data_IF_762810656934
#
_entry.id   IF_762810656934
#
_cell.length_a   1.000
_cell.length_b   1.000
_cell.length_c   1.000
_cell.angle_alpha   90.00
_cell.angle_beta   90.00
_cell.angle_gamma   90.00
#
_symmetry.space_group_name_H-M   'P 1'
#
loop_
_entity.id
_entity.type
_entity.pdbx_description
1 polymer ?
#
# COMPACT_ATOMS: atom_id res chain seq x y z
N UNK A 1 -7.67 24.59 11.32
CA UNK A 1 -6.39 23.80 11.59
C UNK A 1 -6.58 22.70 12.33
N UNK A 2 -6.84 21.07 11.70
CA UNK A 2 -7.21 19.98 12.37
C UNK A 2 -5.49 19.22 12.33
N UNK A 3 -4.27 20.57 12.53
CA UNK A 3 -3.46 19.24 12.58
C UNK A 3 -3.00 18.68 13.80
N UNK A 4 -3.08 18.77 15.40
CA UNK A 4 -3.14 17.39 16.00
C UNK A 4 -3.85 16.32 16.10
N UNK A 5 -5.08 16.38 14.72
CA UNK A 5 -5.45 15.17 14.69
C UNK A 5 -4.81 14.26 13.14
N UNK A 6 -3.79 15.35 12.70
CA UNK A 6 -3.17 14.57 11.62
C UNK A 6 -1.86 14.00 11.85
N UNK A 7 -0.91 14.48 13.28
CA UNK A 7 0.29 14.00 13.58
C UNK A 7 0.41 12.61 13.36
N UNK A 8 -0.15 11.50 13.81
CA UNK A 8 0.03 10.05 13.97
C UNK A 8 -0.06 10.42 12.24
N UNK A 9 -0.64 10.53 11.03
CA UNK A 9 -0.78 10.12 9.92
C UNK A 9 0.88 10.93 9.58
N UNK A 10 1.42 11.97 9.60
CA UNK A 10 2.14 12.93 9.16
C UNK A 10 3.77 11.97 9.83
N UNK A 11 3.69 11.37 11.05
CA UNK A 11 4.72 10.53 11.09
C UNK A 11 4.63 9.28 10.88
N UNK A 12 3.66 8.43 10.32
CA UNK A 12 3.72 7.44 9.63
C UNK A 12 4.29 7.76 8.04
N UNK A 13 3.61 8.76 7.67
CA UNK A 13 4.13 9.11 6.21
C UNK A 13 5.72 9.23 6.16
N UNK A 14 6.44 9.79 7.08
CA UNK A 14 7.74 10.22 7.24
C UNK A 14 8.50 9.03 7.43
N UNK A 15 8.12 7.73 8.28
CA UNK A 15 8.69 6.56 8.27
C UNK A 15 8.75 6.02 6.77
N UNK A 16 7.46 5.48 6.25
CA UNK A 16 7.43 4.64 4.72
C UNK A 16 8.33 5.75 3.93
N UNK A 17 7.84 6.66 3.73
CA UNK A 17 8.63 7.89 2.67
C UNK A 17 10.10 7.49 2.76
N UNK A 18 10.80 6.69 1.23
CA UNK A 18 12.07 6.94 0.79
C UNK A 18 13.07 8.32 1.16
N UNK A 19 14.01 7.71 1.72
CA UNK A 19 14.95 8.89 2.10
C UNK A 19 15.63 9.38 0.42
N UNK A 20 16.37 10.04 0.20
CA UNK A 20 17.23 10.55 -1.44
C UNK A 20 18.55 10.12 -0.73
N UNK A 21 18.86 10.43 0.72
CA UNK A 21 20.58 10.26 0.99
C UNK A 21 20.35 8.60 1.42
N UNK A 22 19.77 7.75 1.65
CA UNK A 22 19.58 6.12 1.51
C UNK A 22 19.48 5.81 0.62
N UNK A 23 18.06 6.00 -0.41
CA UNK A 23 17.61 4.96 -1.24
C UNK A 23 16.53 4.57 -0.45
N UNK A 24 16.34 4.38 0.35
CA UNK A 24 15.60 3.38 1.71
C UNK A 24 14.31 4.32 2.48
N UNK A 25 13.58 3.71 3.09
CA UNK A 25 12.36 4.35 3.81
C UNK A 25 13.35 4.20 5.70
N UNK A 26 12.81 4.78 6.28
CA UNK A 26 13.59 4.50 8.01
C UNK A 26 12.47 3.32 7.85
N UNK A 27 11.19 2.95 7.44
CA UNK A 27 10.64 1.54 8.03
C UNK A 27 11.22 0.33 7.46
N UNK A 28 11.66 0.99 5.80
CA UNK A 28 12.46 -0.72 5.65
C UNK A 28 14.02 -1.33 6.42
N UNK A 29 14.61 0.08 6.93
CA UNK A 29 16.06 0.26 7.41
C UNK A 29 15.97 -0.23 8.75
N UNK A 30 14.38 -0.25 9.66
CA UNK A 30 14.37 -0.87 10.92
C UNK A 30 13.51 -2.58 10.82
N UNK A 31 13.42 -2.48 9.78
CA UNK A 31 12.53 -3.99 9.78
C UNK A 31 12.68 -4.92 8.68
N UNK A 32 13.42 -4.16 7.71
CA UNK A 32 14.23 -5.54 6.80
C UNK A 32 13.03 -5.70 5.37
N UNK A 33 11.85 -4.94 5.37
CA UNK A 33 11.04 -5.11 4.76
C UNK A 33 9.85 -3.71 4.58
N UNK A 34 9.49 -3.93 3.08
CA UNK A 34 8.91 -2.32 2.66
C UNK A 34 7.08 -2.56 3.45
N UNK A 35 6.68 -1.54 3.89
CA UNK A 35 5.50 -1.97 4.41
C UNK A 35 4.21 -1.82 3.78
N UNK A 36 3.21 -2.61 3.99
CA UNK A 36 2.31 -2.80 3.50
C UNK A 36 1.26 -1.67 3.24
N UNK A 37 1.22 -1.06 2.09
CA UNK A 37 0.12 0.18 2.49
C UNK A 37 -1.46 -0.51 1.91
N UNK A 38 -2.44 0.52 2.27
CA UNK A 38 -3.98 -0.22 1.64
C UNK A 38 -3.92 -0.18 -0.18
N UNK A 39 -3.18 0.84 -0.71
CA UNK A 39 -3.18 1.61 -1.40
C UNK A 39 -2.10 -0.11 -2.83
N UNK A 40 -1.49 -0.56 -2.05
CA UNK A 40 -0.31 -1.52 -2.70
C UNK A 40 -1.19 -3.03 -2.62
N UNK A 41 -2.61 -3.51 -1.42
CA UNK A 41 -3.06 -4.50 -1.36
C UNK A 41 -4.32 -4.07 -2.47
N UNK A 42 -5.02 -2.71 -2.76
CA UNK A 42 -5.55 -2.49 -4.03
C UNK A 42 -5.07 -3.18 -5.73
N UNK A 43 -3.99 -2.18 -5.46
CA UNK A 43 -2.91 -2.79 -6.82
C UNK A 43 -2.87 -4.48 -6.71
N UNK A 44 -2.72 -4.95 -5.62
CA UNK A 44 -2.47 -6.60 -5.52
C UNK A 44 -3.85 -7.31 -5.73
N UNK A 45 -4.25 -6.80 -5.89
CA UNK A 45 -5.65 -7.15 -5.46
C UNK A 45 -6.48 -6.99 -7.36
N UNK A 46 -6.46 -5.94 -7.91
CA UNK A 46 -6.91 -5.29 -8.95
C UNK A 46 -5.66 -5.83 -10.27
N UNK A 47 -4.88 -6.06 -10.21
CA UNK A 47 -3.24 -6.75 -10.79
C UNK A 47 -3.42 -7.81 -11.50
N UNK A 48 -4.26 -8.71 -10.65
CA UNK A 48 -4.62 -9.87 -11.15
C UNK A 48 -5.10 -10.37 -12.63
N UNK A 49 -4.45 -11.37 -12.98
CA UNK A 49 -3.90 -11.46 -14.53
C UNK A 49 -5.96 -12.03 -14.75
N UNK A 50 -6.45 -11.54 -15.89
CA UNK A 50 -7.35 -11.33 -16.27
C UNK A 50 -8.71 -10.39 -15.66
N UNK A 51 -7.95 -9.35 -14.67
CA UNK A 51 -8.81 -8.35 -14.41
C UNK A 51 -9.11 -7.38 -15.53
N UNK A 52 -10.62 -6.94 -15.81
CA UNK A 52 -10.99 -5.83 -17.45
C UNK A 52 -12.34 -5.65 -15.94
N UNK A 53 -12.71 -4.50 -16.73
CA UNK A 53 -13.56 -2.99 -16.11
C UNK A 53 -14.99 -3.99 -16.96
N UNK A 54 -15.62 -4.31 -15.33
CA UNK A 54 -16.85 -4.87 -16.15
C UNK A 54 -17.23 -6.17 -14.89
N UNK A 55 -16.15 -6.78 -15.00
CA UNK A 55 -16.21 -7.57 -13.65
C UNK A 55 -17.41 -7.82 -12.46
N UNK A 56 -18.28 -8.64 -12.37
CA UNK A 56 -18.94 -8.93 -10.86
C UNK A 56 -18.46 -8.99 -9.98
N UNK A 57 -19.29 -8.97 -9.03
CA UNK A 57 -18.52 -9.50 -7.72
C UNK A 57 -18.19 -10.73 -7.74
N UNK A 58 -19.20 -11.93 -8.16
CA UNK A 58 -18.99 -13.45 -8.34
C UNK A 58 -17.33 -13.43 -9.32
N UNK A 59 -17.36 -12.80 -9.97
CA UNK A 59 -15.98 -13.04 -11.09
C UNK A 59 -14.72 -12.95 -10.48
N UNK A 60 -14.67 -11.61 -9.76
CA UNK A 60 -13.70 -11.00 -8.85
C UNK A 60 -13.69 -12.00 -8.04
N UNK A 61 -14.23 -12.97 -7.18
CA UNK A 61 -14.29 -13.63 -5.74
C UNK A 61 -13.34 -15.03 -6.94
N UNK A 62 -14.14 -15.54 -7.95
CA UNK A 62 -13.23 -16.67 -8.30
C UNK A 62 -12.07 -16.57 -8.99
N UNK A 63 -11.39 -15.12 -9.53
CA UNK A 63 -10.45 -14.89 -10.04
C UNK A 63 -9.42 -14.84 -8.59
N UNK A 64 -9.56 -14.96 -7.80
CA UNK A 64 -8.66 -14.57 -6.15
C UNK A 64 -8.83 -16.35 -5.72
N UNK A 65 -9.51 -17.25 -6.07
CA UNK A 65 -9.84 -18.67 -4.75
C UNK A 65 -8.90 -19.85 -6.10
N UNK A 66 -8.22 -19.35 -7.47
CA UNK A 66 -7.54 -19.86 -8.22
C UNK A 66 -5.92 -19.86 -8.16
#
# INVERSE_FOLDING_TARGET
TKWPEKVTLAFFADQITTRCSTGFSPFYLLHGMHPILPCDLTEVTLMMSGYWAGLSSADLLALRMC
#
